data_IF_726984079285
#
_entry.id   IF_726984079285
#
_cell.length_a   1.000
_cell.length_b   1.000
_cell.length_c   1.000
_cell.angle_alpha   90.00
_cell.angle_beta   90.00
_cell.angle_gamma   90.00
#
_symmetry.space_group_name_H-M   'P 1'
#
loop_
_entity.id
_entity.type
_entity.pdbx_description
1 polymer ?
#
# COMPACT_ATOMS: atom_id res chain seq x y z
N UNK A 1 36.27 -51.44 12.55
CA UNK A 1 36.00 -49.47 12.45
C UNK A 1 34.50 -49.37 11.90
N UNK A 2 33.48 -48.91 12.59
CA UNK A 2 32.58 -49.03 11.78
C UNK A 2 31.81 -47.70 11.85
N UNK A 3 32.42 -46.78 10.42
CA UNK A 3 32.28 -45.23 10.16
C UNK A 3 30.44 -45.25 10.14
N UNK A 4 29.51 -44.60 11.15
CA UNK A 4 28.51 -44.17 11.37
C UNK A 4 27.96 -42.92 10.57
N UNK A 5 27.48 -43.01 9.43
CA UNK A 5 27.18 -41.70 8.62
C UNK A 5 26.07 -41.18 9.50
N UNK A 6 25.84 -39.87 9.67
CA UNK A 6 24.93 -39.24 10.05
C UNK A 6 24.34 -38.38 8.65
N UNK A 7 22.87 -38.72 9.18
CA UNK A 7 22.15 -38.39 7.47
C UNK A 7 21.60 -37.14 8.67
N UNK A 8 21.84 -36.00 8.39
CA UNK A 8 21.14 -34.45 8.62
C UNK A 8 19.98 -34.61 7.45
N UNK A 9 19.09 -35.07 8.04
CA UNK A 9 17.48 -34.23 7.25
C UNK A 9 17.49 -32.58 7.34
N UNK A 10 17.80 -31.98 6.09
CA UNK A 10 17.13 -30.65 5.92
C UNK A 10 16.08 -30.86 5.68
N UNK A 11 14.55 -30.29 7.00
CA UNK A 11 13.70 -30.28 6.80
C UNK A 11 13.36 -29.03 6.37
N UNK A 12 13.13 -28.91 4.92
CA UNK A 12 12.45 -28.43 3.86
C UNK A 12 11.23 -27.61 4.20
N UNK A 13 11.46 -27.08 4.97
CA UNK A 13 9.85 -26.12 5.41
C UNK A 13 9.27 -25.21 4.17
N UNK A 14 7.88 -25.99 3.81
CA UNK A 14 7.11 -25.46 2.57
C UNK A 14 7.10 -23.95 2.77
N UNK A 15 6.99 -23.27 2.04
CA UNK A 15 6.76 -21.64 2.09
C UNK A 15 5.47 -21.27 2.46
N UNK A 16 5.56 -20.40 3.37
CA UNK A 16 4.47 -19.68 3.76
C UNK A 16 3.34 -19.53 3.21
N UNK A 17 1.84 -20.00 3.40
CA UNK A 17 0.64 -19.43 2.72
C UNK A 17 0.50 -18.20 2.69
N UNK A 18 -0.28 -17.39 2.02
CA UNK A 18 -0.44 -15.54 1.64
C UNK A 18 -1.07 -15.38 3.23
N UNK A 19 -1.92 -15.96 3.78
CA UNK A 19 -2.09 -15.74 5.24
C UNK A 19 -1.45 -15.91 6.04
N UNK A 20 -0.38 -17.05 6.10
CA UNK A 20 0.43 -16.80 7.11
C UNK A 20 1.75 -15.27 6.94
N UNK A 21 1.79 -14.95 5.33
CA UNK A 21 2.42 -13.62 5.60
C UNK A 21 1.42 -12.69 5.42
N UNK A 22 0.21 -12.12 6.12
CA UNK A 22 -0.70 -11.43 6.33
C UNK A 22 -0.38 -11.68 7.77
N UNK A 23 -0.61 -12.62 8.60
CA UNK A 23 -0.33 -12.80 9.61
C UNK A 23 0.63 -12.12 10.29
N UNK A 24 1.85 -12.61 9.94
CA UNK A 24 3.18 -12.21 10.63
C UNK A 24 3.22 -10.58 9.64
N UNK A 25 3.07 -10.56 9.07
CA UNK A 25 3.17 -8.55 8.91
C UNK A 25 2.51 -8.13 9.93
N UNK A 26 0.97 -8.63 10.77
CA UNK A 26 -0.05 -7.87 11.61
C UNK A 26 1.05 -8.25 12.45
N UNK A 27 1.16 -9.79 13.29
CA UNK A 27 1.86 -9.85 14.49
C UNK A 27 2.97 -9.07 14.99
N UNK A 28 4.21 -9.06 13.78
CA UNK A 28 5.24 -8.31 13.69
C UNK A 28 5.16 -6.90 14.45
N UNK A 29 4.19 -5.81 13.90
CA UNK A 29 3.86 -4.56 14.29
C UNK A 29 2.73 -4.30 15.38
N UNK A 30 2.09 -5.35 15.48
CA UNK A 30 0.81 -5.76 16.53
C UNK A 30 1.54 -4.20 18.12
N UNK A 31 0.25 -3.27 17.89
CA UNK A 31 0.43 -2.46 19.02
C UNK A 31 2.01 -1.08 19.02
N UNK A 32 2.24 -1.63 17.54
CA UNK A 32 3.73 -0.75 17.41
C UNK A 32 3.55 0.31 16.46
N UNK A 33 2.35 0.05 15.73
CA UNK A 33 2.36 0.69 13.95
C UNK A 33 1.26 2.10 14.97
N UNK A 34 1.68 3.17 13.99
CA UNK A 34 1.04 4.35 14.01
C UNK A 34 -0.30 4.59 13.88
N UNK A 35 -0.98 4.82 14.38
CA UNK A 35 -2.30 5.01 14.05
C UNK A 35 -3.12 6.35 13.20
N UNK A 36 -2.48 7.65 13.09
CA UNK A 36 -2.47 9.01 12.08
C UNK A 36 -1.17 9.21 11.45
N UNK A 37 -1.56 9.43 10.09
CA UNK A 37 -0.26 10.15 9.63
C UNK A 37 -0.77 11.03 8.81
N UNK A 38 0.04 12.05 8.61
CA UNK A 38 0.15 13.03 7.76
C UNK A 38 1.64 13.76 7.34
N UNK A 39 1.33 13.77 5.68
CA UNK A 39 2.52 14.35 4.89
C UNK A 39 1.88 15.28 3.58
N UNK A 40 2.95 15.83 3.08
CA UNK A 40 2.85 16.50 2.06
C UNK A 40 3.60 15.78 0.93
N UNK A 41 2.33 15.39 -0.38
CA UNK A 41 2.73 14.80 -1.48
C UNK A 41 3.00 15.67 -2.94
N UNK A 42 4.91 15.35 -3.26
CA UNK A 42 5.16 15.95 -4.34
C UNK A 42 4.43 15.02 -5.32
N UNK A 43 4.16 15.47 -6.16
CA UNK A 43 3.66 14.21 -7.01
C UNK A 43 4.04 15.17 -8.65
N UNK A 44 4.58 14.27 -9.20
CA UNK A 44 5.00 14.09 -10.75
C UNK A 44 4.73 12.93 -12.02
N UNK A 45 4.29 13.64 -12.63
CA UNK A 45 3.08 12.50 -13.76
C UNK A 45 4.05 12.77 -15.34
N UNK A 46 4.31 11.20 -15.48
CA UNK A 46 4.74 11.58 -17.30
C UNK A 46 4.01 11.06 -18.06
N UNK A 47 4.12 11.96 -19.18
CA UNK A 47 3.25 11.60 -20.36
C UNK A 47 3.98 10.73 -21.03
N UNK A 48 3.39 10.35 -22.34
CA UNK A 48 3.94 9.29 -23.11
C UNK A 48 5.15 10.12 -24.18
N UNK A 49 4.94 11.32 -24.08
CA UNK A 49 5.55 11.74 -24.84
C UNK A 49 6.79 12.77 -24.17
N UNK A 50 6.96 12.14 -22.83
CA UNK A 50 8.00 12.50 -21.92
C UNK A 50 7.78 14.16 -20.94
N UNK A 51 6.60 14.76 -21.34
CA UNK A 51 6.19 15.92 -20.44
C UNK A 51 6.00 15.46 -19.06
N UNK A 52 6.40 16.23 -18.35
CA UNK A 52 6.05 16.12 -16.89
C UNK A 52 5.23 17.18 -16.13
N UNK A 53 4.60 16.82 -15.55
CA UNK A 53 3.25 17.70 -14.75
C UNK A 53 3.24 17.48 -13.49
N UNK A 54 3.87 18.80 -12.54
CA UNK A 54 4.09 18.66 -11.05
C UNK A 54 2.68 18.98 -10.55
N UNK A 55 2.06 18.43 -9.34
CA UNK A 55 1.09 18.73 -8.47
C UNK A 55 1.40 18.45 -6.84
N UNK A 56 1.03 18.83 -6.08
CA UNK A 56 0.82 19.08 -4.33
C UNK A 56 -0.15 18.79 -3.73
N UNK A 57 -0.24 17.54 -3.12
CA UNK A 57 -1.17 17.05 -2.17
C UNK A 57 -0.93 17.26 -0.81
N UNK A 58 -2.00 17.34 0.07
CA UNK A 58 -1.90 16.82 1.38
C UNK A 58 -2.72 16.06 1.93
N UNK A 59 -1.76 15.11 2.92
CA UNK A 59 -2.58 13.98 3.12
C UNK A 59 -2.77 13.08 4.47
N UNK A 60 -3.66 13.13 5.02
CA UNK A 60 -4.63 12.60 6.65
C UNK A 60 -4.70 11.62 6.84
N UNK A 61 -4.16 10.55 7.30
CA UNK A 61 -4.68 9.14 7.18
C UNK A 61 -5.51 8.91 9.11
N UNK A 62 -6.38 8.70 9.28
CA UNK A 62 -7.00 7.59 10.70
C UNK A 62 -6.80 6.27 9.92
N UNK A 63 -5.63 5.66 10.53
CA UNK A 63 -5.35 4.14 10.27
C UNK A 63 -6.19 2.68 11.37
N UNK A 64 -7.13 1.85 10.97
CA UNK A 64 -7.15 1.61 9.59
C UNK A 64 -8.30 2.13 9.00
N UNK A 65 -8.65 2.39 7.95
CA UNK A 65 -9.45 2.53 6.82
C UNK A 65 -9.64 3.58 6.61
N UNK A 66 -9.35 5.13 6.94
CA UNK A 66 -9.48 6.47 6.48
C UNK A 66 -7.89 7.28 5.97
N UNK A 67 -8.69 8.01 5.13
CA UNK A 67 -7.33 8.56 4.12
C UNK A 67 -8.05 9.58 3.39
N UNK A 68 -7.33 10.70 4.33
CA UNK A 68 -8.18 12.20 3.15
C UNK A 68 -6.96 12.79 2.24
N UNK A 69 -7.02 12.81 1.08
CA UNK A 69 -6.39 13.90 -0.08
C UNK A 69 -6.90 15.29 -0.28
N UNK A 70 -6.15 16.37 -0.04
CA UNK A 70 -6.61 17.14 -0.36
C UNK A 70 -5.61 17.69 -1.65
N UNK A 71 -6.15 18.71 -2.54
CA UNK A 71 -5.53 19.02 -3.67
C UNK A 71 -4.96 20.34 -3.18
N UNK A 72 -3.70 20.97 -3.58
CA UNK A 72 -3.44 22.28 -3.23
C UNK A 72 -3.61 23.08 -4.53
N UNK A 73 -3.81 24.62 -4.21
CA UNK A 73 -4.58 24.55 -3.24
C UNK A 73 -5.66 24.49 -2.38
N UNK A 74 -5.57 24.19 -1.35
CA UNK A 74 -6.47 23.35 -0.49
C UNK A 74 -8.13 24.24 -0.44
N UNK A 75 -7.67 25.53 -0.45
CA UNK A 75 -9.31 26.53 -0.80
C UNK A 75 -9.69 26.13 -1.82
N UNK A 76 -9.37 25.54 -3.00
CA UNK A 76 -9.99 24.90 -4.21
C UNK A 76 -11.13 23.55 -3.39
N UNK A 77 -11.34 23.25 -2.33
CA UNK A 77 -12.33 22.45 -2.34
C UNK A 77 -12.26 21.17 -3.00
N UNK A 78 -11.21 20.70 -3.68
CA UNK A 78 -10.76 19.36 -4.55
C UNK A 78 -10.00 18.52 -3.73
N UNK A 79 -10.46 17.07 -3.78
CA UNK A 79 -9.63 16.39 -3.18
C UNK A 79 -10.76 15.03 -3.56
N UNK A 80 -10.34 14.14 -2.45
CA UNK A 80 -10.79 12.59 -2.08
C UNK A 80 -10.70 12.58 -0.95
N UNK A 81 -11.73 11.56 -0.26
CA UNK A 81 -11.97 10.63 1.23
C UNK A 81 -12.28 9.26 0.40
N UNK A 82 -11.46 8.88 1.30
CA UNK A 82 -11.48 7.39 1.65
C UNK A 82 -11.95 6.87 2.65
N UNK A 83 -13.53 5.79 3.16
CA UNK A 83 -14.02 5.96 4.42
C UNK A 83 -14.12 4.78 4.18
N UNK A 84 -13.70 3.27 4.83
CA UNK A 84 -14.52 2.15 4.95
C UNK A 84 -15.23 1.63 3.95
N UNK A 85 -13.46 1.76 2.92
CA UNK A 85 -13.95 0.81 1.35
C UNK A 85 -14.80 1.50 0.68
N UNK A 86 -14.89 2.96 0.79
CA UNK A 86 -15.74 3.65 0.15
C UNK A 86 -14.97 4.68 -0.28
N UNK A 87 -14.91 5.68 -1.45
CA UNK A 87 -14.23 6.33 -1.98
C UNK A 87 -15.21 7.57 -2.54
N UNK A 88 -15.05 8.63 -2.11
CA UNK A 88 -15.63 10.06 -2.16
C UNK A 88 -14.96 11.09 -2.95
N UNK A 89 -15.48 11.48 -4.29
CA UNK A 89 -14.21 12.34 -5.20
C UNK A 89 -14.95 14.12 -4.61
N UNK A 90 -14.47 14.97 -4.07
CA UNK A 90 -14.87 15.95 -3.85
C UNK A 90 -14.14 17.11 -4.94
N UNK A 91 -15.34 18.27 -5.65
CA UNK A 91 -15.13 19.50 -6.84
C UNK A 91 -15.37 20.39 -5.90
N UNK A 92 -14.94 21.38 -5.61
CA UNK A 92 -15.22 23.06 -5.37
C UNK A 92 -16.26 22.73 -4.09
N UNK A 93 -15.88 21.81 -2.98
CA UNK A 93 -16.32 21.51 -1.96
C UNK A 93 -17.77 20.39 -1.85
N UNK A 94 -18.08 20.01 -3.37
CA UNK A 94 -19.78 19.00 -3.44
C UNK A 94 -18.70 18.14 -3.63
N UNK A 95 -19.36 16.78 -3.09
CA UNK A 95 -19.66 15.49 -3.46
C UNK A 95 -20.09 15.42 -5.56
N UNK A 96 -18.70 15.36 -5.96
CA UNK A 96 -19.01 14.78 -7.23
C UNK A 96 -19.34 13.22 -7.73
N UNK A 97 -18.45 12.76 -6.86
CA UNK A 97 -19.02 10.77 -7.15
C UNK A 97 -18.63 10.32 -5.94
N UNK A 98 -19.55 9.01 -5.67
CA UNK A 98 -19.27 8.49 -4.56
C UNK A 98 -19.29 7.02 -5.19
N UNK A 99 -18.22 6.03 -4.35
CA UNK A 99 -18.32 4.69 -5.14
C UNK A 99 -17.72 3.72 -4.06
N UNK A 100 -18.09 2.41 -4.01
CA UNK A 100 -17.42 1.34 -3.36
C UNK A 100 -15.76 1.14 -3.59
N UNK A 101 -14.76 1.60 -3.17
CA UNK A 101 -13.18 0.85 -3.30
C UNK A 101 -13.01 0.37 -2.54
N UNK A 102 -12.38 -0.61 -2.26
CA UNK A 102 -10.94 -1.06 -1.90
C UNK A 102 -10.12 -0.38 -2.17
N UNK A 103 -9.09 0.18 -1.28
CA UNK A 103 -7.84 0.73 -1.49
C UNK A 103 -7.03 -0.09 -1.73
N UNK A 104 -5.76 -0.80 -2.49
CA UNK A 104 -4.69 -1.74 -2.35
C UNK A 104 -3.96 -1.15 -1.61
N UNK A 105 -3.83 -0.12 -1.72
CA UNK A 105 -2.38 0.60 -1.14
C UNK A 105 -2.50 1.01 0.57
N UNK A 106 -3.98 0.75 0.57
CA UNK A 106 -4.49 1.34 1.92
C UNK A 106 -4.18 -0.20 3.02
N UNK A 107 -4.69 -0.62 2.13
CA UNK A 107 -4.87 -2.26 2.46
C UNK A 107 -3.75 -3.17 3.20
N UNK A 108 -2.65 -2.95 2.18
CA UNK A 108 -1.13 -3.74 2.17
C UNK A 108 -0.04 -2.58 2.67
N UNK A 109 -0.21 -1.11 2.85
CA UNK A 109 1.11 -0.24 3.15
C UNK A 109 0.72 -0.10 4.66
N UNK A 110 -0.59 0.30 5.07
CA UNK A 110 -1.06 0.43 6.20
C UNK A 110 -1.79 -0.50 7.11
N UNK A 111 -3.17 -0.36 6.57
CA UNK A 111 -4.92 -1.44 7.09
C UNK A 111 -4.08 -2.64 7.90
N UNK A 112 -3.05 -3.48 7.23
CA UNK A 112 -2.45 -4.82 7.35
C UNK A 112 -1.84 -5.07 8.80
N UNK A 113 -0.92 -4.10 9.15
CA UNK A 113 -0.56 -3.91 10.53
C UNK A 113 -1.84 -3.50 11.88
N UNK A 114 -2.64 -3.07 11.41
CA UNK A 114 -3.84 -2.75 12.32
C UNK A 114 -5.10 -3.55 12.41
N UNK A 115 -5.47 -3.93 11.49
CA UNK A 115 -6.61 -4.87 11.19
C UNK A 115 -6.40 -5.98 11.70
N UNK A 116 -7.61 -6.31 12.09
CA UNK A 116 -7.89 -8.08 12.33
C UNK A 116 -7.45 -8.67 11.21
N UNK A 117 -6.42 -9.69 11.37
CA UNK A 117 -5.91 -10.56 9.88
C UNK A 117 -7.51 -11.13 8.72
N UNK A 118 -8.54 -11.52 9.49
CA UNK A 118 -9.07 -12.13 8.84
C UNK A 118 -10.24 -11.07 7.87
N UNK A 119 -10.28 -9.48 8.29
CA UNK A 119 -10.39 -8.40 7.73
C UNK A 119 -9.55 -8.43 6.60
N UNK A 120 -8.44 -8.12 6.78
CA UNK A 120 -7.35 -7.75 5.30
C UNK A 120 -7.57 -8.83 4.23
N UNK A 121 -7.61 -10.64 5.06
CA UNK A 121 -7.54 -11.60 3.96
C UNK A 121 -8.64 -11.01 3.12
N UNK A 122 -10.58 -10.87 3.76
CA UNK A 122 -11.16 -10.86 3.01
C UNK A 122 -11.35 -9.60 2.02
N UNK A 123 -10.83 -8.67 2.44
CA UNK A 123 -10.43 -7.48 1.50
C UNK A 123 -9.26 -8.00 0.48
N UNK A 124 -8.17 -8.33 0.68
CA UNK A 124 -7.64 -9.41 -0.59
C UNK A 124 -8.32 -10.23 -1.41
N UNK A 125 -8.92 -11.29 -1.01
CA UNK A 125 -9.51 -12.10 -1.74
C UNK A 125 -10.58 -11.19 -2.08
N UNK A 126 -11.41 -9.96 -2.11
CA UNK A 126 -12.67 -9.32 -2.86
C UNK A 126 -11.28 -8.68 -3.78
N UNK A 127 -10.40 -8.33 -3.69
CA UNK A 127 -9.44 -7.75 -4.88
C UNK A 127 -8.66 -8.81 -5.82
N UNK A 128 -9.37 -10.15 -5.21
CA UNK A 128 -9.03 -11.57 -6.57
C UNK A 128 -7.30 -11.66 -6.42
N UNK A 129 -6.70 -11.72 -5.30
CA UNK A 129 -5.29 -12.05 -4.70
C UNK A 129 -5.51 -13.72 -4.59
N UNK A 130 -5.06 -14.38 -5.15
CA UNK A 130 -4.42 -15.93 -4.97
C UNK A 130 -3.65 -15.58 -4.08
N UNK A 131 -4.31 -16.10 -2.21
CA UNK A 131 -3.75 -16.44 -1.37
C UNK A 131 -2.89 -17.70 -1.08
N UNK A 132 -3.03 -18.28 -1.91
CA UNK A 132 -2.49 -19.60 -2.00
C UNK A 132 -1.52 -19.81 -3.09
N UNK A 133 -1.09 -19.40 -4.04
CA UNK A 133 -0.20 -18.63 -4.28
C UNK A 133 0.83 -17.86 -3.65
N UNK A 134 1.71 -18.79 -3.19
CA UNK A 134 3.32 -18.07 -2.62
C UNK A 134 4.52 -18.73 -3.16
N UNK A 135 5.19 -17.68 -3.33
CA UNK A 135 6.95 -18.02 -3.55
C UNK A 135 7.74 -17.02 -3.23
N UNK A 136 8.74 -17.64 -2.86
CA UNK A 136 10.28 -16.41 -2.23
C UNK A 136 10.80 -16.35 -3.46
N UNK A 137 11.40 -14.85 -3.49
CA UNK A 137 11.81 -14.34 -4.60
C UNK A 137 13.00 -13.31 -4.05
N UNK A 138 13.47 -12.00 -5.34
CA UNK A 138 14.49 -11.09 -4.46
C UNK A 138 13.78 -10.22 -4.91
N UNK A 139 13.50 -8.90 -4.88
CA UNK A 139 13.49 -7.47 -4.71
C UNK A 139 14.46 -6.58 -4.44
N UNK A 140 15.37 -5.78 -5.25
CA UNK A 140 16.27 -4.98 -5.08
C UNK A 140 17.42 -5.22 -4.06
N UNK A 141 18.07 -6.74 -4.49
CA UNK A 141 18.74 -7.00 -3.22
C UNK A 141 18.55 -7.47 -1.64
N UNK A 142 16.94 -7.55 -1.90
CA UNK A 142 16.25 -8.14 -0.62
C UNK A 142 15.79 -9.04 -0.71
N UNK A 143 15.37 -9.97 0.37
CA UNK A 143 14.67 -11.46 -0.09
C UNK A 143 12.99 -11.21 0.00
N UNK A 144 12.04 -11.19 -0.46
CA UNK A 144 10.99 -11.16 -0.48
C UNK A 144 10.10 -12.69 -0.62
N UNK A 145 8.40 -12.21 0.05
CA UNK A 145 7.43 -13.39 -0.60
C UNK A 145 7.02 -12.26 -1.65
N UNK A 146 6.18 -13.17 -2.68
CA UNK A 146 5.58 -12.70 -3.64
C UNK A 146 4.44 -13.50 -3.24
N UNK A 147 3.08 -12.98 -2.94
CA UNK A 147 1.91 -13.83 -2.87
C UNK A 147 0.61 -13.16 -3.80
N UNK A 148 0.05 -14.30 -4.74
CA UNK A 148 -1.20 -13.97 -5.92
C UNK A 148 -0.07 -14.47 -6.95
N UNK A 149 0.68 -14.55 -7.02
CA UNK A 149 1.11 -15.54 -8.54
C UNK A 149 2.28 -16.28 -8.42
N UNK A 150 2.22 -17.27 -9.70
CA UNK A 150 3.33 -18.30 -9.72
C UNK A 150 5.13 -17.59 -10.13
N UNK A 151 5.84 -18.20 -9.73
CA UNK A 151 7.14 -17.69 -10.03
C UNK A 151 7.40 -17.29 -11.31
N UNK A 152 8.28 -15.93 -11.87
CA UNK A 152 8.30 -15.30 -13.25
C UNK A 152 6.65 -14.83 -13.88
N UNK A 153 5.21 -14.67 -12.96
CA UNK A 153 4.40 -14.29 -13.19
C UNK A 153 4.42 -12.58 -13.27
N UNK A 154 4.89 -11.89 -13.94
CA UNK A 154 4.34 -10.65 -13.71
C UNK A 154 3.08 -9.68 -14.21
N UNK A 155 2.13 -10.85 -14.30
CA UNK A 155 0.68 -9.75 -14.88
C UNK A 155 -0.24 -10.16 -14.18
N UNK A 156 -0.30 -11.69 -13.23
CA UNK A 156 -1.35 -11.74 -12.32
C UNK A 156 -1.37 -11.50 -10.93
N UNK A 157 -2.45 -10.23 -10.73
CA UNK A 157 -2.37 -9.52 -9.67
C UNK A 157 -1.64 -10.16 -8.49
N UNK A 158 -0.82 -9.52 -7.87
CA UNK A 158 0.16 -10.00 -6.71
C UNK A 158 0.60 -8.85 -5.95
N UNK A 159 1.06 -8.93 -4.32
CA UNK A 159 1.80 -8.19 -3.83
C UNK A 159 3.01 -9.03 -3.44
N UNK A 160 4.06 -7.99 -2.69
CA UNK A 160 5.95 -8.15 -2.73
C UNK A 160 5.54 -7.78 -1.09
N UNK A 161 6.18 -8.79 -0.21
CA UNK A 161 7.08 -8.37 0.82
C UNK A 161 8.10 -8.52 1.09
N UNK A 162 8.44 -7.69 2.01
CA UNK A 162 9.99 -7.33 2.28
C UNK A 162 10.07 -8.59 3.67
N UNK A 163 11.38 -10.26 3.41
CA UNK A 163 11.25 -11.21 4.15
C UNK A 163 11.33 -10.46 5.67
N UNK A 164 12.42 -9.30 6.01
CA UNK A 164 13.55 -8.87 7.43
C UNK A 164 12.22 -8.69 7.57
N UNK A 165 12.13 -6.84 6.92
CA UNK A 165 11.19 -6.31 7.29
C UNK A 165 9.71 -6.56 7.86
N UNK A 166 8.92 -7.14 6.93
CA UNK A 166 7.84 -7.94 6.92
C UNK A 166 6.72 -6.09 6.73
N UNK A 167 7.15 -5.57 5.44
CA UNK A 167 6.92 -4.65 5.20
C UNK A 167 6.45 -5.25 3.48
N UNK A 168 5.05 -4.04 2.82
CA UNK A 168 4.91 -4.80 1.98
C UNK A 168 5.71 -3.19 1.06
N UNK A 169 6.49 -3.86 -0.37
CA UNK A 169 7.03 -3.47 -1.17
C UNK A 169 6.90 -3.09 -2.77
N UNK A 170 5.33 -3.99 -2.89
CA UNK A 170 5.08 -4.00 -4.64
C UNK A 170 4.00 -4.58 -4.86
N UNK A 171 3.57 -3.97 -5.45
CA UNK A 171 1.44 -4.11 -6.17
C UNK A 171 1.51 -4.23 -7.82
N UNK A 172 1.81 -5.68 -8.09
CA UNK A 172 1.40 -5.77 -9.60
C UNK A 172 -0.35 -6.16 -9.98
N UNK A 173 -0.47 -5.36 -10.73
CA UNK A 173 -2.37 -5.93 -10.57
C UNK A 173 -2.36 -5.47 -12.87
N UNK A 174 -3.51 -6.11 -13.28
CA UNK A 174 -3.52 -5.66 -14.79
C UNK A 174 -4.12 -4.47 -14.95
N UNK A 175 -3.74 -3.82 -15.92
CA UNK A 175 -4.65 -2.61 -15.87
C UNK A 175 -6.15 -2.47 -16.23
N UNK A 176 -6.81 -2.19 -15.12
CA UNK A 176 -8.28 -0.91 -15.04
C UNK A 176 -8.80 -1.50 -16.26
N UNK A 177 -8.24 -0.47 -17.43
CA UNK A 177 -9.11 -0.27 -18.22
C UNK A 177 -8.21 -0.58 -19.45
N UNK A 178 -7.34 -1.62 -19.62
CA UNK A 178 -6.48 -2.23 -20.20
C UNK A 178 -5.83 -3.04 -19.53
N UNK A 179 -6.73 -4.46 -19.57
CA UNK A 179 -5.95 -6.00 -19.04
C UNK A 179 -4.70 -6.56 -19.81
N UNK A 180 -4.64 -5.91 -20.91
CA UNK A 180 -3.42 -6.21 -21.01
C UNK A 180 -2.04 -5.30 -21.03
N UNK A 181 -2.26 -4.32 -20.09
CA UNK A 181 -1.28 -3.88 -19.66
C UNK A 181 -0.53 -4.36 -18.26
N UNK A 182 0.15 -4.08 -17.60
CA UNK A 182 0.46 -4.37 -16.40
C UNK A 182 0.66 -2.69 -15.68
N UNK A 183 0.25 -2.82 -14.58
CA UNK A 183 0.09 -1.69 -13.36
C UNK A 183 1.35 -2.28 -12.62
N UNK A 184 2.96 -1.56 -12.26
CA UNK A 184 3.85 -1.77 -11.04
C UNK A 184 3.52 -0.88 -10.36
N UNK A 185 2.93 -0.94 -8.96
CA UNK A 185 3.54 -0.21 -8.33
C UNK A 185 4.54 -0.22 -7.20
N UNK A 186 5.26 0.50 -7.14
CA UNK A 186 6.61 0.17 -6.08
C UNK A 186 7.25 1.45 -4.55
N UNK A 187 6.91 0.82 -3.19
CA UNK A 187 6.92 1.47 -2.36
C UNK A 187 8.57 1.14 -1.64
N UNK A 188 8.67 2.56 -2.37
CA UNK A 188 10.66 2.61 -2.44
C UNK A 188 10.71 3.55 -0.97
N UNK A 189 11.82 3.50 -0.80
CA UNK A 189 12.94 4.60 -0.06
C UNK A 189 12.21 4.71 1.87
N UNK A 190 12.17 3.58 2.21
CA UNK A 190 11.42 3.19 3.30
C UNK A 190 12.42 3.65 4.41
N UNK A 191 11.78 4.10 5.32
CA UNK A 191 12.54 4.72 6.43
C UNK A 191 11.66 4.33 7.76
N UNK A 192 12.48 4.83 8.99
CA UNK A 192 11.89 4.61 10.07
C UNK A 192 10.64 5.57 10.77
N UNK A 193 9.39 5.00 10.97
CA UNK A 193 8.34 6.34 12.11
C UNK A 193 8.43 5.52 12.86
N UNK A 194 8.90 6.04 14.33
CA UNK A 194 8.45 5.39 15.64
C UNK A 194 9.28 4.04 15.65
N UNK A 195 8.37 2.87 15.91
CA UNK A 195 8.77 1.51 16.23
C UNK A 195 8.32 0.95 14.45
N UNK A 196 7.91 1.45 13.50
CA UNK A 196 7.64 1.18 12.43
C UNK A 196 8.48 1.75 11.20
N UNK A 197 7.43 1.25 10.03
CA UNK A 197 8.02 1.94 8.76
C UNK A 197 7.14 2.99 7.72
N UNK A 198 7.94 3.80 7.20
CA UNK A 198 7.26 4.67 6.27
C UNK A 198 8.05 5.13 4.77
N UNK A 199 7.50 3.95 3.76
CA UNK A 199 7.99 4.33 2.13
C UNK A 199 7.12 6.09 2.18
N UNK A 200 8.64 6.61 1.76
CA UNK A 200 9.06 7.93 1.59
C UNK A 200 8.47 8.32 0.18
N UNK A 201 8.54 7.04 -1.02
CA UNK A 201 8.69 7.17 -2.16
C UNK A 201 7.76 6.06 -2.94
N UNK A 202 6.64 6.95 -3.87
CA UNK A 202 5.56 5.59 -4.34
C UNK A 202 5.67 5.99 -5.91
N UNK A 203 6.26 4.54 -6.05
CA UNK A 203 6.29 5.24 -8.14
C UNK A 203 5.42 4.06 -8.86
N UNK A 204 4.77 4.58 -9.44
CA UNK A 204 3.47 4.03 -10.35
C UNK A 204 4.51 3.75 -11.99
N UNK A 205 4.25 2.63 -12.25
CA UNK A 205 5.02 2.07 -13.84
C UNK A 205 3.53 1.51 -14.38
N UNK A 206 3.52 1.96 -15.70
CA UNK A 206 2.82 1.19 -16.49
C UNK A 206 3.51 0.40 -17.71
N UNK A 207 3.46 -1.39 -18.06
CA UNK A 207 4.56 -1.67 -19.02
C UNK A 207 5.86 -1.18 -18.75
N UNK A 208 6.47 -1.18 -17.42
CA UNK A 208 7.73 -0.73 -17.38
C UNK A 208 8.29 0.57 -17.16
N UNK A 209 7.22 1.65 -17.65
CA UNK A 209 7.41 2.99 -18.27
C UNK A 209 7.15 3.91 -16.51
N UNK A 210 7.74 4.39 -15.70
CA UNK A 210 7.02 5.48 -14.80
C UNK A 210 6.15 6.27 -15.41
N UNK A 211 5.03 6.06 -14.66
CA UNK A 211 4.16 7.40 -15.41
C UNK A 211 3.34 8.48 -14.17
N UNK A 212 3.40 8.03 -12.50
CA UNK A 212 3.25 8.65 -11.81
C UNK A 212 4.43 8.83 -10.52
N UNK A 213 4.75 9.58 -9.90
CA UNK A 213 5.68 9.78 -8.75
C UNK A 213 5.52 10.46 -7.69
N UNK A 214 5.14 9.90 -6.64
CA UNK A 214 5.24 10.32 -5.86
C UNK A 214 5.87 10.05 -4.25
N UNK A 215 6.66 12.01 -3.98
CA UNK A 215 7.25 11.76 -2.69
C UNK A 215 7.05 12.21 -1.39
N UNK A 216 6.69 12.28 -0.55
CA UNK A 216 6.86 12.48 0.85
C UNK A 216 7.45 13.27 1.77
N UNK A 217 6.73 14.65 1.98
CA UNK A 217 7.39 15.32 2.80
C UNK A 217 6.76 16.06 3.67
N UNK A 218 7.45 16.90 5.08
CA UNK A 218 6.45 17.03 6.58
C UNK A 218 5.80 15.75 6.82
N UNK A 219 6.55 14.53 6.88
CA UNK A 219 6.02 13.61 7.54
C UNK A 219 5.46 13.72 8.96
N UNK A 220 4.18 13.18 9.44
CA UNK A 220 4.08 13.21 11.24
C UNK A 220 3.24 11.79 11.29
N UNK A 221 3.83 11.18 12.52
CA UNK A 221 3.11 9.96 13.13
C UNK A 221 2.50 10.27 13.84
N UNK A 222 1.29 10.19 14.48
CA UNK A 222 0.56 9.83 15.66
C UNK A 222 -0.03 11.07 16.45
N UNK A 223 0.13 12.07 15.13
CA UNK A 223 -0.95 13.10 15.87
C UNK A 223 -2.64 13.28 15.89
N UNK A 224 -2.93 13.92 16.85
CA UNK A 224 -4.17 14.08 16.99
C UNK A 224 -4.95 14.64 16.14
N UNK A 225 -5.90 13.72 14.92
CA UNK A 225 -6.70 14.12 13.94
C UNK A 225 -8.00 13.96 14.40
N UNK A 226 -8.68 15.13 14.10
CA UNK A 226 -10.31 15.04 14.52
C UNK A 226 -10.94 14.42 13.31
N UNK A 227 -12.34 13.61 13.79
CA UNK A 227 -12.97 12.26 13.29
C UNK A 227 -14.16 13.51 12.26
N UNK A 228 -14.00 14.91 12.28
CA UNK A 228 -14.54 15.30 11.28
C UNK A 228 -13.56 15.58 9.99
N UNK A 229 -12.14 15.68 9.63
CA UNK A 229 -11.26 15.49 8.73
C UNK A 229 -12.36 14.49 7.93
N UNK A 230 -12.95 13.22 8.79
CA UNK A 230 -13.07 11.97 7.78
C UNK A 230 -14.32 11.48 7.69
N UNK A 231 -15.37 12.77 8.04
CA UNK A 231 -16.70 12.42 7.41
C UNK A 231 -16.86 13.61 6.28
N UNK A 232 -17.32 12.88 5.24
CA UNK A 232 -17.84 13.14 3.82
C UNK A 232 -18.73 14.42 3.97
N UNK A 233 -19.76 14.77 4.92
CA UNK A 233 -20.54 15.47 5.02
C UNK A 233 -20.03 17.28 5.76
N UNK A 234 -18.90 16.90 6.27
CA UNK A 234 -17.69 17.93 7.08
C UNK A 234 -16.48 18.46 5.64
N UNK A 235 -16.74 18.41 4.68
CA UNK A 235 -15.24 17.79 3.78
C UNK A 235 -14.67 19.24 3.71
N UNK A 236 -15.72 20.10 3.95
CA UNK A 236 -14.57 21.62 3.55
C UNK A 236 -13.59 21.52 5.42
N UNK A 237 -14.12 21.17 6.36
CA UNK A 237 -13.22 20.85 7.79
C UNK A 237 -11.62 20.99 6.96
N UNK A 238 -11.04 21.29 7.97
CA UNK A 238 -9.50 21.71 7.74
C UNK A 238 -8.75 21.35 9.11
N UNK A 239 -7.08 20.92 8.82
CA UNK A 239 -6.72 20.34 9.93
C UNK A 239 -6.33 21.45 10.12
N UNK A 240 -6.05 21.81 11.58
CA UNK A 240 -5.72 23.50 11.83
C UNK A 240 -4.13 22.87 12.14
#
# INVERSE_FOLDING_TARGET
>A
MLQQLLLVSVLVSSPPSGRDVIKAMHDRYAGKWYRTLSFVQQNTATRPDGSQQHSVWREYAALPGKLRIEFVPPDSGNGILFVNDSQFVFAADTIGNVSAFIHPLMVLGFDVYLDPVERTIARLERLKIDLAAVHEDTWEGRPVYVVGAKPGDLRTRQFWVDRERLVFVRLLEPGQRDTTRTNDIRFNKYQPAGSAWLSAEVAFLVDGHERWLEQYTEIKTDRVLTDSLFDPRRWPARSN
#
